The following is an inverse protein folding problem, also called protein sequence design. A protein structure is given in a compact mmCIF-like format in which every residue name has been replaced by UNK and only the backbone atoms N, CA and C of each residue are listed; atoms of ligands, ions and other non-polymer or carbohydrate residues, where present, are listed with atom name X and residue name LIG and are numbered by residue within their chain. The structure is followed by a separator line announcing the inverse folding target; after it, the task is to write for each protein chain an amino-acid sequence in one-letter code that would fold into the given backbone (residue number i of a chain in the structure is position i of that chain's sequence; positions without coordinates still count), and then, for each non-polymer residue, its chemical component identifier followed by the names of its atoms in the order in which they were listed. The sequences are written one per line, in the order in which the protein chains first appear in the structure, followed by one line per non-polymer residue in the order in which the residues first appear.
data_IF_253451987084
#
_entry.id   IF_253451987084
#
_cell.length_a   1.000
_cell.length_b   1.000
_cell.length_c   1.000
_cell.angle_alpha   90.00
_cell.angle_beta   90.00
_cell.angle_gamma   90.00
#
_symmetry.space_group_name_H-M   'P 1'
#
loop_
_entity.id
_entity.type
_entity.pdbx_description
1 polymer ?
#
# COMPACT_ATOMS: atom_id res chain seq x y z
N UNK A 1 -26.31 1.77 7.84
CA UNK A 1 -25.37 2.77 7.67
C UNK A 1 -24.55 2.54 9.11
N UNK A 2 -23.18 2.74 8.87
CA UNK A 2 -22.53 2.63 10.20
C UNK A 2 -22.70 4.13 10.58
N UNK A 3 -22.83 4.33 12.16
CA UNK A 3 -23.08 6.00 12.67
C UNK A 3 -21.57 6.16 12.64
N UNK A 4 -20.91 7.21 11.54
CA UNK A 4 -19.79 8.14 12.24
C UNK A 4 -19.96 8.48 14.05
N UNK A 5 -19.46 7.93 14.51
CA UNK A 5 -19.25 8.98 15.91
C UNK A 5 -18.81 9.98 15.35
N UNK A 6 -20.09 11.21 15.39
CA UNK A 6 -19.72 12.31 15.16
C UNK A 6 -18.88 12.79 16.94
N UNK A 7 -17.50 12.47 17.17
CA UNK A 7 -16.95 13.22 18.05
C UNK A 7 -17.12 14.74 17.67
N UNK A 8 -17.53 15.46 18.62
CA UNK A 8 -18.01 17.05 18.42
C UNK A 8 -16.26 17.70 17.98
N UNK A 9 -16.20 18.71 16.91
CA UNK A 9 -14.83 18.93 16.50
C UNK A 9 -13.84 19.49 17.30
N UNK A 10 -13.90 19.47 18.68
CA UNK A 10 -12.89 19.60 19.63
C UNK A 10 -11.64 19.28 19.61
N UNK A 11 -11.42 18.56 18.65
CA UNK A 11 -10.46 17.28 19.06
C UNK A 11 -9.77 17.18 17.62
N UNK A 12 -9.39 18.25 16.41
CA UNK A 12 -8.58 17.87 15.69
C UNK A 12 -6.96 17.84 15.99
N UNK A 13 -6.12 16.54 16.05
CA UNK A 13 -5.19 16.84 16.61
C UNK A 13 -3.70 16.89 15.37
N UNK A 14 -2.95 17.63 15.81
CA UNK A 14 -1.64 16.95 14.65
C UNK A 14 -0.94 15.87 15.30
N UNK A 15 -0.32 14.99 13.80
CA UNK A 15 0.10 13.46 14.39
C UNK A 15 -1.31 12.32 14.28
N UNK A 16 -2.31 12.88 14.52
CA UNK A 16 -3.19 11.95 14.64
C UNK A 16 -3.44 11.45 12.64
N UNK A 17 -3.91 10.25 12.26
CA UNK A 17 -4.53 10.16 10.79
C UNK A 17 -6.22 10.03 11.10
N UNK A 18 -6.65 10.92 10.32
CA UNK A 18 -8.12 11.16 10.11
C UNK A 18 -8.77 10.01 9.07
N UNK A 19 -9.57 9.07 8.79
CA UNK A 19 -9.83 8.39 7.88
C UNK A 19 -11.37 8.59 7.71
N UNK A 20 -11.94 9.22 7.00
CA UNK A 20 -13.19 9.55 6.68
C UNK A 20 -14.14 8.33 5.58
N UNK A 21 -13.48 7.56 4.91
CA UNK A 21 -13.54 6.83 3.65
C UNK A 21 -13.91 5.42 3.86
N UNK A 22 -12.91 5.16 5.06
CA UNK A 22 -12.66 3.50 5.02
C UNK A 22 -11.46 3.07 3.93
N UNK A 23 -10.24 4.19 4.13
CA UNK A 23 -9.04 3.96 3.29
C UNK A 23 -7.91 4.01 4.30
N UNK A 24 -7.24 2.66 3.93
CA UNK A 24 -6.15 2.26 4.11
C UNK A 24 -4.39 2.74 3.40
N UNK A 25 -3.59 3.38 4.17
CA UNK A 25 -2.59 3.72 3.82
C UNK A 25 -1.69 2.17 4.06
N UNK A 26 -0.80 2.46 2.74
CA UNK A 26 -0.12 0.95 2.98
C UNK A 26 1.20 0.43 2.12
N UNK A 27 2.48 0.34 2.51
CA UNK A 27 3.47 0.49 1.96
C UNK A 27 3.71 -0.95 1.60
N UNK A 28 4.24 -1.52 0.22
CA UNK A 28 4.66 -2.24 -0.39
C UNK A 28 5.89 -2.34 -0.40
N UNK A 29 7.07 -3.21 0.22
CA UNK A 29 7.77 -3.24 -0.25
C UNK A 29 8.56 -4.95 -1.42
N UNK A 30 8.97 -4.79 -2.09
CA UNK A 30 9.24 -5.56 -3.02
C UNK A 30 10.88 -6.06 -2.59
N UNK A 31 11.64 -5.83 -1.87
CA UNK A 31 12.43 -6.45 -1.08
C UNK A 31 13.75 -6.10 -2.30
N UNK A 32 13.63 -5.55 -3.39
CA UNK A 32 14.59 -5.22 -4.47
C UNK A 32 13.93 -4.22 -5.59
N UNK A 33 14.80 -3.47 -6.08
CA UNK A 33 14.74 -2.69 -7.11
C UNK A 33 13.86 -2.47 -8.23
N UNK A 34 12.89 -2.09 -8.21
CA UNK A 34 12.02 -1.88 -9.30
C UNK A 34 12.09 -0.60 -10.49
N UNK A 35 12.81 -0.40 -10.00
CA UNK A 35 13.73 1.31 -11.28
C UNK A 35 13.76 0.81 -12.25
N UNK A 36 13.80 -0.58 -13.07
CA UNK A 36 13.53 -0.82 -14.33
C UNK A 36 12.31 -1.73 -15.13
N UNK A 37 11.41 -2.07 -14.02
CA UNK A 37 10.45 -2.50 -13.42
C UNK A 37 9.24 -1.58 -13.97
N UNK A 38 9.23 -0.55 -14.37
CA UNK A 38 8.15 0.44 -14.57
C UNK A 38 7.22 0.32 -16.02
N UNK A 39 7.78 -0.63 -16.99
CA UNK A 39 7.35 -0.68 -17.99
C UNK A 39 5.82 -1.57 -18.09
N UNK A 40 5.33 -1.83 -19.47
CA UNK A 40 4.38 -2.11 -19.78
C UNK A 40 4.30 -3.95 -18.89
N UNK A 41 3.49 -4.40 -18.51
CA UNK A 41 3.13 -5.30 -17.68
C UNK A 41 4.45 -6.09 -16.93
N UNK A 42 5.72 -5.27 -16.88
CA UNK A 42 6.16 -5.15 -15.26
C UNK A 42 5.71 -5.06 -14.06
N UNK A 43 6.83 -5.98 -12.88
CA UNK A 43 6.73 -6.00 -11.47
C UNK A 43 5.86 -4.58 -11.57
N UNK A 44 5.88 -3.61 -11.40
CA UNK A 44 5.09 -2.21 -10.68
C UNK A 44 3.55 -3.00 -10.82
N UNK A 45 3.58 -3.06 -12.56
CA UNK A 45 1.85 -2.79 -13.23
C UNK A 45 1.55 -3.73 -12.81
N UNK A 46 1.97 -5.44 -12.61
CA UNK A 46 1.23 -6.23 -11.75
C UNK A 46 0.68 -6.33 -10.34
N UNK A 47 1.94 -5.44 -9.22
CA UNK A 47 1.63 -5.25 -7.79
C UNK A 47 0.87 -4.32 -8.34
N UNK A 48 0.39 -3.37 -9.24
CA UNK A 48 -0.51 -2.73 -9.07
C UNK A 48 -1.75 -3.28 -9.29
N UNK A 49 -2.23 -3.57 -10.48
CA UNK A 49 -3.07 -4.30 -10.81
C UNK A 49 -3.64 -5.37 -9.52
N UNK A 50 -2.82 -6.31 -9.12
CA UNK A 50 -3.61 -6.88 -7.95
C UNK A 50 -4.11 -6.29 -6.51
N UNK A 51 -3.33 -5.07 -6.08
CA UNK A 51 -3.57 -4.41 -5.20
C UNK A 51 -4.56 -3.20 -5.50
N UNK A 52 -5.17 -2.91 -6.44
CA UNK A 52 -6.22 -2.58 -7.17
C UNK A 52 -6.19 -0.70 -6.27
N UNK A 53 -5.33 -0.11 -6.02
CA UNK A 53 -5.39 0.93 -5.63
C UNK A 53 -5.86 2.20 -6.17
N UNK A 54 -6.28 3.24 -4.82
CA UNK A 54 -7.27 4.76 -5.35
C UNK A 54 -5.72 5.39 -6.04
N UNK A 55 -5.14 5.16 -5.21
CA UNK A 55 -3.68 6.59 -5.63
C UNK A 55 -2.27 5.60 -4.70
N UNK A 56 -1.45 5.51 -6.12
CA UNK A 56 -0.40 4.79 -5.38
C UNK A 56 0.97 6.02 -6.08
N UNK A 57 2.23 5.65 -5.50
CA UNK A 57 3.39 6.10 -5.83
C UNK A 57 4.77 5.39 -5.45
N UNK A 58 5.51 4.43 -6.71
CA UNK A 58 6.39 3.97 -6.39
C UNK A 58 7.94 4.64 -6.30
N UNK A 59 8.40 4.17 -5.37
CA UNK A 59 9.98 5.07 -5.29
C UNK A 59 10.90 4.39 -6.23
N UNK A 60 11.24 3.57 -7.07
CA UNK A 60 12.04 3.10 -8.27
C UNK A 60 13.22 1.96 -7.60
N UNK A 61 13.98 2.69 -7.28
CA UNK A 61 15.47 2.25 -6.62
C UNK A 61 15.59 1.47 -4.75
N UNK A 62 14.50 1.96 -4.28
CA UNK A 62 13.88 1.89 -2.74
C UNK A 62 13.26 0.53 -2.81
N UNK A 63 13.12 0.08 -3.91
CA UNK A 63 11.60 -1.07 -4.16
C UNK A 63 10.14 -0.76 -3.58
N UNK A 64 9.83 0.65 -2.93
CA UNK A 64 8.75 0.86 -2.24
C UNK A 64 7.38 1.05 -3.33
N UNK A 65 6.16 0.66 -2.97
CA UNK A 65 5.21 1.41 -3.27
C UNK A 65 3.92 1.61 -2.51
N UNK A 66 4.26 3.09 -2.26
CA UNK A 66 2.82 3.78 -1.71
C UNK A 66 1.95 3.59 -2.48
N UNK A 67 0.68 3.49 -1.39
CA UNK A 67 -0.42 3.18 -2.05
C UNK A 67 -1.84 3.71 -0.77
N UNK A 68 -2.89 3.94 -1.28
CA UNK A 68 -3.86 4.18 -0.65
C UNK A 68 -4.99 3.14 -1.47
N UNK A 69 -5.39 2.44 -0.40
CA UNK A 69 -6.39 1.42 -0.55
C UNK A 69 -7.73 1.27 -0.06
N UNK A 70 -9.18 0.83 -0.27
CA UNK A 70 -9.99 0.54 0.14
C UNK A 70 -10.06 -0.70 1.35
N UNK A 71 -10.13 0.01 2.49
CA UNK A 71 -9.77 -0.75 4.02
C UNK A 71 -10.83 -2.01 3.88
N UNK A 72 -12.11 -2.00 3.65
CA UNK A 72 -13.09 -2.53 3.70
C UNK A 72 -13.37 -3.93 3.07
N UNK A 73 -12.82 -5.06 3.64
CA UNK A 73 -12.81 -6.39 4.01
C UNK A 73 -10.88 -6.54 3.58
N UNK A 74 -10.56 -5.53 3.37
CA UNK A 74 -8.94 -5.27 3.25
C UNK A 74 -8.19 -5.13 4.08
N UNK A 75 -7.10 -6.22 4.73
CA UNK A 75 -5.65 -5.52 5.44
C UNK A 75 -4.45 -5.83 4.62
N UNK A 76 -3.55 -5.19 5.42
CA UNK A 76 -2.09 -5.35 5.11
C UNK A 76 -1.58 -6.82 5.18
N UNK A 77 -2.12 -7.33 6.50
CA UNK A 77 -2.10 -8.63 6.22
C UNK A 77 -2.30 -9.78 5.17
N UNK A 78 -3.60 -9.52 4.80
CA UNK A 78 -4.44 -10.17 3.92
C UNK A 78 -3.77 -9.79 2.58
N UNK A 79 -3.38 -8.56 1.95
CA UNK A 79 -2.95 -7.91 0.78
C UNK A 79 -1.35 -8.30 0.76
N UNK A 80 -0.56 -8.97 2.25
CA UNK A 80 0.81 -9.74 2.29
C UNK A 80 0.57 -10.70 1.56
N UNK A 81 -0.37 -11.65 2.21
CA UNK A 81 -0.55 -12.91 1.71
C UNK A 81 -0.86 -13.02 -0.04
N UNK A 82 -1.89 -11.99 -0.53
CA UNK A 82 -2.09 -12.06 -1.82
C UNK A 82 -0.63 -11.65 -2.81
N UNK A 83 -0.04 -10.46 -2.59
CA UNK A 83 1.12 -10.37 -2.92
C UNK A 83 2.73 -11.47 -3.11
N UNK A 84 2.44 -12.38 -1.83
CA UNK A 84 3.40 -13.00 -1.90
C UNK A 84 3.17 -14.79 -2.98
N UNK A 85 1.68 -14.95 -2.80
CA UNK A 85 1.02 -15.60 -3.78
C UNK A 85 0.99 -15.21 -5.33
N UNK A 86 1.42 -14.09 -5.62
CA UNK A 86 2.12 -14.07 -6.77
C UNK A 86 3.32 -14.94 -7.38
N UNK A 87 4.46 -14.93 -6.55
CA UNK A 87 5.48 -15.58 -6.88
C UNK A 87 6.29 -14.72 -7.69
N UNK A 88 7.16 -14.99 -8.44
CA UNK A 88 8.00 -14.70 -9.07
C UNK A 88 6.96 -14.03 -10.34
N UNK A 89 7.10 -12.55 -10.10
CA UNK A 89 6.68 -11.66 -11.65
C UNK A 89 8.13 -10.67 -12.25
N UNK A 90 7.65 -11.26 -13.44
CA UNK A 90 8.92 -10.38 -14.20
C UNK A 90 10.35 -10.60 -13.50
N UNK A 91 10.59 -11.85 -13.34
CA UNK A 91 11.99 -11.90 -12.76
C UNK A 91 12.56 -11.62 -11.30
N UNK A 92 11.33 -10.80 -10.28
CA UNK A 92 11.18 -10.42 -8.50
C UNK A 92 10.44 -11.34 -8.17
N UNK A 93 11.19 -11.91 -7.24
CA UNK A 93 10.73 -13.31 -5.98
C UNK A 93 9.78 -12.01 -5.28
N UNK A 94 8.57 -12.15 -5.18
CA UNK A 94 7.72 -11.92 -4.07
C UNK A 94 7.36 -12.67 -3.32
N UNK A 95 7.78 -13.91 -3.01
CA UNK A 95 7.56 -14.60 -1.86
C UNK A 95 7.90 -14.37 -0.55
N UNK A 96 8.29 -13.36 0.37
CA UNK A 96 9.10 -12.87 0.94
C UNK A 96 8.72 -10.94 0.88
N UNK A 97 7.77 -10.44 0.24
CA UNK A 97 7.63 -8.89 -0.19
C UNK A 97 6.64 -8.72 0.99
N UNK A 98 6.66 -7.69 1.73
CA UNK A 98 6.17 -7.29 2.90
C UNK A 98 4.67 -6.18 2.24
N UNK A 99 3.88 -6.25 2.69
CA UNK A 99 3.13 -4.95 3.28
C UNK A 99 2.42 -4.49 4.60
N UNK A 100 2.69 -3.30 4.96
CA UNK A 100 2.70 -2.56 6.45
C UNK A 100 1.53 -1.38 5.99
N UNK A 101 0.88 -1.54 6.84
CA UNK A 101 -0.10 -0.25 7.12
C UNK A 101 0.83 0.95 7.68
N UNK A 102 0.65 2.03 7.40
CA UNK A 102 1.09 3.34 7.48
C UNK A 102 0.04 4.76 7.79
N UNK A 103 0.65 5.39 8.98
CA UNK A 103 0.66 6.88 8.55
C UNK A 103 0.76 7.42 7.51
N UNK A 104 0.22 8.28 7.22
CA UNK A 104 0.38 9.21 6.00
C UNK A 104 1.64 10.33 5.86
N UNK A 105 2.48 10.40 7.33
CA UNK A 105 3.63 11.02 7.69
C UNK A 105 4.31 9.78 7.66
N UNK A 106 4.36 8.60 7.84
CA UNK A 106 5.28 7.37 8.11
C UNK A 106 5.74 7.16 6.80
N UNK A 107 5.39 7.24 5.45
CA UNK A 107 5.95 7.16 3.86
C UNK A 107 7.08 7.77 4.39
N UNK A 108 8.24 6.84 3.80
CA UNK A 108 9.55 6.96 3.82
C UNK A 108 10.14 6.41 2.72
N UNK A 109 10.72 6.50 1.82
CA UNK A 109 11.34 5.68 0.58
C UNK A 109 13.06 5.55 0.77
N UNK A 110 12.81 5.46 2.09
CA UNK A 110 14.54 5.23 2.31
C UNK A 110 14.92 3.64 2.49
#
# INVERSE_FOLDING_TARGET
MSAVARVNQDGRDHGVQYNTADQIAVEVDAIVSLAAKDGIDGALAQIVGEMAPLMYKSTGTAGKIFMIVHGHGQSAASMQVRLQNMGTVDGVDLSSATVTARDLDGFVAT
#
